data_IF_515009630274
#
_entry.id   IF_515009630274
#
_cell.length_a   1.000
_cell.length_b   1.000
_cell.length_c   1.000
_cell.angle_alpha   90.00
_cell.angle_beta   90.00
_cell.angle_gamma   90.00
#
_symmetry.space_group_name_H-M   'P 1'
#
loop_
_entity.id
_entity.type
_entity.pdbx_description
1 polymer ?
#
# COMPACT_ATOMS: atom_id res chain seq x y z
N UNK A 1 14.39 -11.50 -1.08
CA UNK A 1 14.26 -9.75 -0.81
C UNK A 1 13.37 -8.86 -1.00
N UNK A 2 12.91 -7.88 -0.79
CA UNK A 2 11.02 -7.63 -1.11
C UNK A 2 10.75 -7.23 -2.55
N UNK A 3 11.76 -6.75 -2.87
CA UNK A 3 11.43 -6.28 -4.93
C UNK A 3 11.18 -8.13 -5.50
N UNK A 4 12.16 -8.94 -5.09
CA UNK A 4 12.17 -9.87 -5.37
C UNK A 4 11.09 -10.67 -5.24
N UNK A 5 10.37 -10.56 -3.92
CA UNK A 5 9.09 -11.19 -3.57
C UNK A 5 7.88 -11.02 -4.52
N UNK A 6 7.74 -9.31 -4.31
CA UNK A 6 6.62 -8.89 -5.40
C UNK A 6 6.86 -9.08 -6.81
N UNK A 7 8.14 -9.14 -7.66
CA UNK A 7 8.49 -10.03 -8.58
C UNK A 7 7.45 -11.24 -8.64
N UNK A 8 7.76 -11.73 -8.21
CA UNK A 8 7.10 -13.09 -8.27
C UNK A 8 5.89 -13.67 -7.60
N UNK A 9 5.62 -12.78 -6.90
CA UNK A 9 4.16 -12.61 -6.70
C UNK A 9 3.55 -11.92 -8.28
N UNK A 10 3.61 -11.23 -8.73
CA UNK A 10 2.95 -10.84 -10.01
C UNK A 10 3.05 -11.70 -10.65
N UNK A 11 4.58 -12.54 -11.12
CA UNK A 11 4.68 -13.93 -12.02
C UNK A 11 3.76 -14.25 -12.00
N UNK A 12 3.45 -14.74 -10.79
CA UNK A 12 2.26 -16.21 -10.82
C UNK A 12 0.74 -15.61 -10.68
N UNK A 13 0.84 -14.65 -10.28
CA UNK A 13 -0.77 -14.25 -9.84
C UNK A 13 -1.50 -13.13 -11.15
N UNK A 14 -0.30 -12.47 -11.73
CA UNK A 14 -1.06 -11.38 -12.58
C UNK A 14 0.43 -11.37 -13.55
N UNK A 15 0.85 -12.06 -14.41
CA UNK A 15 2.21 -11.92 -15.22
C UNK A 15 2.05 -10.84 -16.41
N UNK A 16 0.66 -10.29 -17.02
CA UNK A 16 0.27 -9.05 -17.51
C UNK A 16 1.20 -7.66 -16.39
N UNK A 17 1.02 -7.69 -15.55
CA UNK A 17 1.54 -6.38 -14.86
C UNK A 17 2.96 -6.53 -14.42
N UNK A 18 3.58 -5.20 -15.18
CA UNK A 18 5.03 -5.20 -15.10
C UNK A 18 5.57 -4.67 -13.70
N UNK A 19 6.73 -4.88 -13.18
CA UNK A 19 6.89 -4.16 -11.91
C UNK A 19 7.61 -3.25 -12.47
N UNK A 20 7.58 -2.34 -12.12
CA UNK A 20 8.36 -0.57 -12.96
C UNK A 20 9.38 -0.61 -12.22
N UNK A 21 10.75 0.06 -12.44
CA UNK A 21 11.83 -0.09 -11.68
C UNK A 21 12.33 1.49 -11.90
N UNK A 22 12.47 2.32 -11.30
CA UNK A 22 13.05 3.45 -11.59
C UNK A 22 14.71 4.46 -11.23
N UNK A 23 15.17 4.70 -11.52
CA UNK A 23 16.31 5.49 -11.06
C UNK A 23 16.10 6.46 -10.03
N UNK A 24 15.46 6.99 -10.11
CA UNK A 24 14.22 7.95 -8.81
C UNK A 24 14.35 7.32 -7.94
N UNK A 25 14.34 7.74 -6.62
CA UNK A 25 13.33 7.16 -5.10
C UNK A 25 11.92 7.40 -5.53
N UNK A 26 11.50 6.63 -5.15
CA UNK A 26 9.43 6.79 -4.78
C UNK A 26 9.40 6.27 -3.08
N UNK A 27 10.42 6.66 -2.56
CA UNK A 27 9.97 6.24 -1.04
C UNK A 27 9.01 7.09 -0.17
N UNK A 28 8.40 8.27 -0.97
CA UNK A 28 7.55 9.12 -0.58
C UNK A 28 6.34 9.02 -1.22
N UNK A 29 5.26 9.52 -1.14
CA UNK A 29 4.40 9.91 -2.20
C UNK A 29 4.71 10.36 -3.17
N UNK A 30 4.99 12.26 -2.76
CA UNK A 30 5.48 12.92 -3.26
C UNK A 30 6.82 12.52 -4.60
N UNK A 31 7.80 11.91 -3.79
CA UNK A 31 9.10 11.02 -4.49
C UNK A 31 8.26 10.35 -5.49
N UNK A 32 7.29 9.28 -5.00
CA UNK A 32 6.76 8.43 -5.80
C UNK A 32 5.88 9.04 -7.49
N UNK A 33 5.20 9.51 -7.18
CA UNK A 33 4.06 10.33 -8.48
C UNK A 33 5.28 11.06 -9.32
N UNK A 34 6.33 11.92 -8.66
CA UNK A 34 8.02 12.06 -9.66
C UNK A 34 8.00 11.15 -10.40
N UNK A 35 8.50 10.26 -9.90
CA UNK A 35 9.19 9.33 -10.47
C UNK A 35 8.97 8.06 -11.49
N UNK A 36 7.17 8.15 -11.37
CA UNK A 36 6.39 7.44 -12.03
C UNK A 36 5.72 7.98 -12.50
N UNK A 37 5.86 9.52 -12.81
CA UNK A 37 4.83 10.11 -14.03
C UNK A 37 3.42 10.53 -13.75
N UNK A 38 2.59 10.65 -12.33
CA UNK A 38 1.30 10.75 -11.84
C UNK A 38 1.50 11.42 -11.10
N UNK A 39 -0.14 11.75 -10.92
CA UNK A 39 -0.59 12.24 -9.67
C UNK A 39 -0.47 12.36 -8.52
N UNK A 40 0.31 12.94 -7.30
CA UNK A 40 0.72 12.62 -5.88
C UNK A 40 -1.07 11.47 -5.39
N UNK A 41 -1.95 11.74 -5.63
CA UNK A 41 -3.19 11.09 -5.47
C UNK A 41 -3.69 9.98 -5.75
N UNK A 42 -2.83 10.07 -7.61
CA UNK A 42 -3.09 8.45 -7.78
C UNK A 42 -1.77 7.26 -7.11
N UNK A 43 -1.22 7.61 -6.31
CA UNK A 43 -0.06 6.71 -5.81
C UNK A 43 -1.11 6.32 -4.46
N UNK A 44 -0.84 4.86 -4.27
CA UNK A 44 -1.67 4.33 -3.55
C UNK A 44 -0.68 3.44 -2.37
N UNK A 45 -1.08 4.29 -1.57
CA UNK A 45 0.01 4.43 0.08
C UNK A 45 -0.41 3.54 1.19
N UNK A 46 0.38 2.16 1.13
CA UNK A 46 -0.12 1.40 2.45
C UNK A 46 0.69 1.83 3.89
N UNK A 47 -0.41 1.50 4.36
CA UNK A 47 0.32 2.20 5.72
C UNK A 47 -0.20 1.00 6.87
N UNK A 48 1.16 0.84 7.81
CA UNK A 48 1.26 -0.53 8.58
C UNK A 48 0.66 -0.17 9.94
N UNK A 49 -0.08 -0.58 10.76
CA UNK A 49 -1.08 -0.20 11.60
C UNK A 49 -0.72 -1.69 12.63
N UNK A 50 -0.57 -0.98 14.10
CA UNK A 50 -1.26 -1.86 15.10
C UNK A 50 -2.58 -1.44 15.28
N UNK A 51 -3.71 -2.37 15.69
CA UNK A 51 -4.91 -2.04 16.20
C UNK A 51 -5.19 -3.03 17.33
N UNK A 52 -4.71 -2.89 19.09
CA UNK A 52 -5.00 -3.71 19.86
C UNK A 52 -3.18 -4.36 19.50
N UNK A 53 -3.49 -5.72 19.65
CA UNK A 53 -2.59 -7.27 19.35
C UNK A 53 -2.46 -7.33 17.68
N UNK A 54 -3.20 -6.92 16.96
CA UNK A 54 -3.17 -7.40 15.35
C UNK A 54 -2.73 -5.91 14.55
N UNK A 55 -1.83 -6.54 13.56
CA UNK A 55 -1.28 -6.25 12.77
C UNK A 55 -2.14 -6.06 11.41
N UNK A 56 -2.11 -4.66 10.65
CA UNK A 56 -3.08 -4.91 9.34
C UNK A 56 -2.20 -3.91 8.08
N UNK A 57 -2.25 -3.59 6.64
CA UNK A 57 -2.23 -3.04 6.17
C UNK A 57 -3.37 -2.25 5.59
N UNK A 58 -3.63 -1.04 5.37
CA UNK A 58 -4.17 -0.46 4.64
C UNK A 58 -3.78 0.60 3.72
N UNK A 59 -4.12 0.18 2.57
CA UNK A 59 -3.88 0.88 1.11
C UNK A 59 -4.94 1.85 0.93
N UNK A 60 -4.37 3.23 0.96
CA UNK A 60 -5.25 4.16 0.79
C UNK A 60 -4.58 5.69 -0.57
N UNK A 61 -5.32 6.18 -1.23
CA UNK A 61 -4.73 7.12 -1.98
C UNK A 61 -3.82 8.42 -1.16
N UNK A 62 -3.50 8.89 -2.45
CA UNK A 62 -1.72 9.70 -1.57
C UNK A 62 -2.48 10.89 -1.21
N UNK A 63 -3.42 11.38 -1.41
CA UNK A 63 -4.06 12.57 -1.44
C UNK A 63 -5.51 11.83 0.44
N UNK A 64 -4.93 11.14 0.73
CA UNK A 64 -6.30 10.85 1.74
C UNK A 64 -5.38 10.25 3.24
N UNK A 65 -6.35 10.97 4.29
CA UNK A 65 -5.71 11.05 5.57
C UNK A 65 -6.50 10.01 6.44
N UNK A 66 -5.70 8.89 7.13
CA UNK A 66 -6.30 8.21 7.58
C UNK A 66 -7.27 9.00 9.22
N UNK A 67 -8.55 8.64 9.26
CA UNK A 67 -9.37 9.01 10.46
C UNK A 67 -9.23 8.73 11.56
N UNK A 68 -9.26 8.71 12.53
CA UNK A 68 -8.80 7.92 13.87
C UNK A 68 -9.96 7.57 14.10
N UNK A 69 -11.04 8.21 14.32
CA UNK A 69 -12.32 7.75 14.96
C UNK A 69 -13.40 6.80 13.71
N UNK A 70 -12.88 6.74 12.45
CA UNK A 70 -13.49 5.85 11.58
C UNK A 70 -12.63 4.33 11.75
N UNK A 71 -11.15 4.44 11.82
CA UNK A 71 -10.49 3.36 12.29
C UNK A 71 -10.80 3.18 13.67
N UNK A 72 -11.14 3.58 14.44
CA UNK A 72 -11.75 2.91 15.81
C UNK A 72 -13.11 2.28 15.82
N UNK A 73 -13.82 2.97 15.11
CA UNK A 73 -15.16 2.15 14.59
C UNK A 73 -15.05 0.97 13.79
N UNK A 74 -14.53 1.18 12.65
CA UNK A 74 -14.18 -0.03 12.14
C UNK A 74 -13.32 -1.20 12.85
N UNK A 75 -12.66 -1.23 13.66
CA UNK A 75 -11.44 -1.95 13.88
C UNK A 75 -11.71 -2.56 15.50
N UNK A 76 -12.25 -1.33 16.12
CA UNK A 76 -12.42 -1.56 17.53
C UNK A 76 -11.51 -1.13 18.21
N UNK A 77 -10.57 -0.36 18.16
CA UNK A 77 -9.41 -0.07 18.97
C UNK A 77 -8.73 1.17 18.29
N UNK A 78 -7.44 2.08 18.77
CA UNK A 78 -7.04 3.38 18.11
C UNK A 78 -5.60 2.63 17.78
N UNK A 79 -6.06 3.21 16.47
CA UNK A 79 -4.57 2.54 16.10
C UNK A 79 -3.21 3.28 15.61
N UNK A 80 -2.09 2.31 15.97
CA UNK A 80 -0.83 3.39 16.17
C UNK A 80 0.13 2.52 15.05
N UNK A 81 0.65 3.21 14.49
CA UNK A 81 1.59 3.00 13.76
C UNK A 81 2.83 2.30 13.80
N UNK A 82 3.25 1.04 12.90
CA UNK A 82 4.14 0.45 13.49
C UNK A 82 5.46 1.35 13.28
N UNK A 83 6.66 0.69 14.28
CA UNK A 83 7.48 1.50 14.46
C UNK A 83 9.09 1.24 13.00
N UNK A 84 9.41 2.21 12.97
CA UNK A 84 10.26 1.88 11.80
C UNK A 84 10.97 0.78 11.75
N UNK A 85 11.50 0.21 12.73
CA UNK A 85 12.37 -0.73 13.03
C UNK A 85 11.50 -1.96 12.98
N UNK A 86 10.26 -2.21 13.17
CA UNK A 86 9.52 -3.07 13.29
C UNK A 86 8.97 -3.89 11.57
N UNK A 87 8.97 -2.50 10.91
CA UNK A 87 7.56 -2.89 9.10
C UNK A 87 8.93 -3.95 8.67
N UNK A 88 9.82 -3.80 8.58
CA UNK A 88 10.43 -4.72 7.32
C UNK A 88 10.52 -6.32 7.92
N UNK A 89 10.77 -6.38 9.35
CA UNK A 89 10.56 -7.37 9.63
C UNK A 89 9.34 -8.25 9.92
N UNK A 90 8.16 -7.44 10.30
CA UNK A 90 6.91 -8.05 9.96
C UNK A 90 6.49 -8.02 8.15
N UNK A 91 7.02 -7.03 7.75
CA UNK A 91 5.71 -7.38 6.17
C UNK A 91 6.76 -8.44 5.13
N UNK A 92 8.35 -8.09 5.60
CA UNK A 92 9.32 -7.91 4.53
C UNK A 92 9.70 -7.32 3.38
N UNK A 93 8.57 -5.78 3.75
CA UNK A 93 9.47 -4.82 2.56
C UNK A 93 9.88 -3.68 4.00
N UNK A 94 11.02 -2.88 3.05
CA UNK A 94 11.70 -1.83 3.75
C UNK A 94 10.71 -0.57 3.96
N UNK A 95 11.12 0.26 4.48
CA UNK A 95 10.20 1.29 4.76
C UNK A 95 10.83 2.00 3.13
N UNK A 96 9.39 2.99 3.15
CA UNK A 96 9.25 3.57 1.41
C UNK A 96 9.29 2.37 0.47
N UNK A 97 9.01 0.96 0.77
CA UNK A 97 8.80 0.04 -0.05
C UNK A 97 7.45 -0.86 0.31
N UNK A 98 7.01 -0.43 1.37
CA UNK A 98 5.73 -1.63 1.69
C UNK A 98 4.96 -1.31 0.79
N UNK A 99 3.98 -2.39 0.71
CA UNK A 99 3.19 -2.93 -0.29
C UNK A 99 2.25 -4.16 -0.11
N UNK A 100 1.12 -4.20 -0.61
CA UNK A 100 0.45 -5.12 0.09
C UNK A 100 1.13 -6.54 -0.80
N UNK A 101 1.49 -6.70 -1.24
CA UNK A 101 2.09 -7.73 -2.52
C UNK A 101 3.82 -8.54 -1.83
N UNK A 102 3.49 -9.54 -2.10
CA UNK A 102 4.83 -10.41 -1.99
C UNK A 102 5.08 -10.38 -0.34
N UNK A 103 3.91 -10.31 0.71
CA UNK A 103 4.04 -10.29 2.04
C UNK A 103 4.86 -11.29 2.48
N UNK A 104 5.90 -11.90 3.55
CA UNK A 104 6.71 -12.20 4.56
C UNK A 104 5.66 -13.11 4.96
N UNK A 105 4.92 -12.40 5.74
CA UNK A 105 3.69 -13.37 6.56
C UNK A 105 2.16 -12.85 5.81
N UNK A 106 1.21 -13.69 5.87
CA UNK A 106 -0.20 -13.34 5.70
C UNK A 106 -0.59 -12.06 6.68
N UNK A 107 -1.26 -10.77 6.21
CA UNK A 107 -1.53 -10.09 7.28
C UNK A 107 -2.82 -9.47 6.51
N UNK A 108 -3.90 -8.79 7.01
CA UNK A 108 -5.37 -8.59 6.87
C UNK A 108 -5.29 -7.23 5.67
N UNK A 109 -5.44 -7.54 4.66
CA UNK A 109 -4.77 -6.16 3.95
C UNK A 109 -6.52 -5.29 3.71
N UNK A 110 -6.39 -4.12 3.84
CA UNK A 110 -7.78 -3.67 3.96
C UNK A 110 -7.38 -2.18 2.72
N UNK A 111 -8.02 -1.85 1.39
CA UNK A 111 -8.04 -1.36 0.54
C UNK A 111 -9.14 -0.02 1.17
N UNK A 112 -8.82 1.23 0.93
CA UNK A 112 -9.69 2.18 1.38
C UNK A 112 -10.45 2.79 0.48
N UNK A 113 -11.43 3.14 0.28
CA UNK A 113 -12.60 3.62 -0.79
C UNK A 113 -12.10 4.74 -1.13
N UNK A 114 -10.76 5.78 -1.14
CA UNK A 114 -10.60 6.93 -1.46
C UNK A 114 -10.05 6.41 -3.04
N UNK A 115 -9.09 4.86 -3.04
CA UNK A 115 -8.66 4.42 -4.31
C UNK A 115 -9.51 4.36 -5.21
N UNK A 116 -11.28 4.17 -5.09
CA UNK A 116 -12.14 4.24 -6.06
C UNK A 116 -12.06 5.61 -6.70
N UNK A 117 -11.51 6.81 -6.84
CA UNK A 117 -11.98 7.96 -7.18
C UNK A 117 -10.87 7.98 -8.71
N UNK A 118 -10.16 6.51 -8.80
CA UNK A 118 -9.15 6.45 -9.89
C UNK A 118 -9.04 5.21 -10.84
N UNK A 119 -9.10 5.03 -12.51
CA UNK A 119 -9.13 4.41 -12.90
C UNK A 119 -7.53 3.38 -12.69
N UNK A 120 -6.66 4.19 -12.55
CA UNK A 120 -5.48 3.50 -12.29
C UNK A 120 -4.56 4.11 -10.98
N UNK A 121 -4.45 3.48 -10.22
CA UNK A 121 -3.50 3.65 -8.89
C UNK A 121 -2.18 2.91 -9.21
N UNK A 122 -1.09 3.15 -8.02
CA UNK A 122 0.40 3.66 -7.94
C UNK A 122 0.70 2.93 -7.28
N UNK A 123 0.73 1.34 -6.74
CA UNK A 123 1.49 1.08 -5.08
C UNK A 123 2.88 1.07 -5.08
N UNK A 124 3.30 0.92 -4.38
CA UNK A 124 5.39 0.73 -4.27
C UNK A 124 5.24 -0.98 -4.54
N UNK A 125 6.48 -1.37 -5.23
CA UNK A 125 6.55 -2.81 -5.04
C UNK A 125 7.71 -3.12 -4.84
N UNK A 126 7.74 -3.04 -2.83
CA UNK A 126 8.73 -3.73 -2.39
C UNK A 126 10.34 -2.99 -2.41
N UNK A 127 10.34 -1.78 -3.32
CA UNK A 127 11.72 -1.58 -2.90
C UNK A 127 11.25 0.43 -2.87
N UNK A 128 12.31 0.97 -2.10
CA UNK A 128 12.16 2.49 -2.50
C UNK A 128 12.36 3.00 -4.14
N UNK A 129 12.21 2.53 -5.25
CA UNK A 129 12.49 2.72 -6.62
C UNK A 129 11.97 1.81 -7.42
N UNK A 130 10.25 1.27 -6.78
CA UNK A 130 9.60 0.33 -7.56
C UNK A 130 8.43 0.43 -7.30
N UNK A 131 7.72 0.12 -8.64
CA UNK A 131 6.00 0.16 -8.14
C UNK A 131 5.46 -0.43 -9.47
N UNK A 132 3.91 -0.44 -9.29
CA UNK A 132 2.98 -1.27 -10.22
C UNK A 132 1.93 -0.45 -10.50
N UNK A 133 1.36 -0.42 -12.01
CA UNK A 133 -0.24 0.16 -12.40
C UNK A 133 -1.06 -0.30 -12.73
N UNK A 134 -1.94 -0.54 -11.41
CA UNK A 134 -2.68 -1.38 -11.56
C UNK A 134 -3.99 -0.48 -11.18
N UNK A 135 -5.72 -1.08 -11.76
CA UNK A 135 -6.68 -1.01 -11.42
C UNK A 135 -7.08 -0.92 -9.49
N UNK A 136 -7.65 -0.31 -8.56
CA UNK A 136 -8.00 -0.46 -7.90
C UNK A 136 -8.74 -1.81 -7.20
N UNK A 137 -9.63 -2.13 -8.39
CA UNK A 137 -10.07 -3.61 -8.00
C UNK A 137 -9.45 -4.90 -8.35
N UNK A 138 -8.13 -4.26 -9.11
CA UNK A 138 -7.67 -5.62 -9.42
C UNK A 138 -7.02 -6.11 -8.23
N UNK A 139 -5.82 -4.75 -7.77
CA UNK A 139 -5.22 -4.63 -6.33
C UNK A 139 -6.12 -5.46 -4.99
N UNK A 140 -7.09 -4.91 -4.92
CA UNK A 140 -7.76 -5.44 -4.22
C UNK A 140 -8.34 -6.75 -4.10
N UNK A 141 -8.90 -7.54 -5.38
CA UNK A 141 -8.97 -8.68 -5.65
C UNK A 141 -7.29 -9.53 -5.54
N UNK A 142 -6.30 -9.43 -6.04
CA UNK A 142 -4.95 -10.07 -5.69
C UNK A 142 -4.93 -10.56 -4.76
N UNK A 143 -4.93 -9.35 -3.64
CA UNK A 143 -4.67 -9.65 -2.33
C UNK A 143 -5.51 -9.70 -1.46
N UNK A 144 -6.82 -9.85 -2.25
CA UNK A 144 -7.90 -10.45 -0.72
C UNK A 144 -8.16 -9.41 0.43
N UNK A 145 -7.68 -8.49 -0.27
CA UNK A 145 -8.04 -7.26 0.70
C UNK A 145 -9.99 -6.84 0.71
N UNK A 146 -10.10 -6.16 2.10
CA UNK A 146 -11.73 -5.84 2.23
C UNK A 146 -11.98 -4.41 1.83
N UNK A 147 -12.48 -3.70 1.67
CA UNK A 147 -12.61 -2.52 0.84
C UNK A 147 -13.63 -1.81 2.60
N UNK A 148 -12.94 -0.48 2.98
CA UNK A 148 -13.28 0.07 4.09
C UNK A 148 -13.07 1.66 3.93
N UNK A 149 -14.33 2.40 4.73
CA UNK A 149 -13.92 4.01 4.29
C UNK A 149 -13.68 4.23 5.74
N UNK A 150 -12.07 4.58 5.58
CA UNK A 150 -11.68 4.87 7.45
C UNK A 150 -10.50 6.37 7.13
N UNK A 151 -10.61 6.76 6.00
CA UNK A 151 -9.64 8.18 5.74
C UNK A 151 -11.14 9.51 5.22
N UNK A 152 -10.14 10.25 4.91
CA UNK A 152 -10.50 11.54 4.46
C UNK A 152 -9.86 12.19 3.84
N UNK A 153 -10.36 12.53 2.35
CA UNK A 153 -9.37 12.94 1.51
C UNK A 153 -9.29 14.51 1.38
N UNK A 154 -7.99 14.86 0.94
CA UNK A 154 -8.27 16.19 1.01
C UNK A 154 -8.23 17.22 -0.47
N UNK A 155 -9.53 18.24 0.14
CA UNK A 155 -9.67 19.38 -0.91
C UNK A 155 -8.76 19.99 -1.35
#
# INVERSE_FOLDING_TARGET
>A
MSLESVRAFFAEKAPDIDVLVSSQSSATVALAAQAFGVEPARIAKTLSLRVGERVILIVAAGNARMDNKKVKTKFGGKPKMLGLDEVAGITGHEVGGVCPFGLKSPLPIYCDVSLKAFDIVVPAAGSTHSAVKITPDRMAELTSAEWVDVCEVAT
#
